data_IF_718500140571
#
_entry.id   IF_718500140571
#
_cell.length_a   1.000
_cell.length_b   1.000
_cell.length_c   1.000
_cell.angle_alpha   90.00
_cell.angle_beta   90.00
_cell.angle_gamma   90.00
#
_symmetry.space_group_name_H-M   'P 1'
#
loop_
_entity.id
_entity.type
_entity.pdbx_description
1 polymer ?
#
# COMPACT_ATOMS: atom_id res chain seq x y z
N UNK A 1 -2.90 6.30 -26.16
CA UNK A 1 -2.98 5.47 -25.32
C UNK A 1 -3.26 4.23 -25.82
N UNK A 2 -2.52 2.91 -25.85
CA UNK A 2 -2.55 2.26 -25.81
C UNK A 2 -3.66 1.46 -24.58
N UNK A 3 -4.55 1.04 -24.88
CA UNK A 3 -5.60 0.50 -23.85
C UNK A 3 -5.26 -0.80 -23.66
N UNK A 4 -4.79 -1.23 -22.06
CA UNK A 4 -4.12 -2.11 -21.47
C UNK A 4 -4.97 -2.30 -20.81
N UNK A 5 -6.70 -2.30 -20.35
CA UNK A 5 -7.21 -2.68 -19.42
C UNK A 5 -7.71 -4.03 -19.76
N UNK A 6 -6.59 -5.28 -19.64
CA UNK A 6 -6.67 -6.44 -19.39
C UNK A 6 -8.08 -6.72 -18.61
N UNK A 7 -9.40 -7.72 -19.20
CA UNK A 7 -10.53 -7.55 -17.98
C UNK A 7 -10.06 -8.26 -17.27
N UNK A 8 -9.57 -7.91 -15.85
CA UNK A 8 -10.08 -8.76 -14.71
C UNK A 8 -11.60 -8.54 -14.50
N UNK A 9 -11.80 -9.85 -14.35
CA UNK A 9 -13.37 -10.05 -13.81
C UNK A 9 -13.46 -9.29 -12.72
N UNK A 10 -14.45 -8.72 -13.06
CA UNK A 10 -15.30 -7.88 -11.52
C UNK A 10 -15.45 -8.72 -10.57
N UNK A 11 -15.99 -10.45 -10.62
CA UNK A 11 -16.26 -11.23 -10.02
C UNK A 11 -15.22 -12.52 -10.15
N UNK A 12 -14.62 -13.44 -8.84
CA UNK A 12 -13.75 -14.33 -9.20
C UNK A 12 -14.76 -14.97 -7.75
N UNK A 13 -15.01 -16.05 -8.12
CA UNK A 13 -15.05 -17.26 -7.30
C UNK A 13 -13.86 -18.00 -5.89
N UNK A 14 -14.24 -18.28 -5.15
CA UNK A 14 -12.72 -18.45 -4.09
C UNK A 14 -11.79 -19.21 -4.69
N UNK A 15 -12.12 -20.35 -5.65
CA UNK A 15 -10.79 -21.13 -6.42
C UNK A 15 -10.34 -20.10 -7.17
N UNK A 16 -11.43 -18.78 -8.04
CA UNK A 16 -10.07 -18.24 -8.65
C UNK A 16 -9.65 -16.90 -8.04
N UNK A 17 -10.08 -16.67 -7.06
CA UNK A 17 -9.20 -15.86 -5.63
C UNK A 17 -8.07 -16.20 -5.04
N UNK A 18 -8.16 -17.53 -5.02
CA UNK A 18 -7.14 -18.26 -4.28
C UNK A 18 -6.42 -18.66 -5.34
N UNK A 19 -6.56 -19.01 -6.58
CA UNK A 19 -5.64 -18.89 -7.67
C UNK A 19 -4.90 -17.34 -7.65
N UNK A 20 -5.54 -16.48 -7.99
CA UNK A 20 -5.26 -15.37 -7.85
C UNK A 20 -4.25 -14.86 -6.97
N UNK A 21 -4.45 -15.08 -5.75
CA UNK A 21 -3.63 -14.81 -4.58
C UNK A 21 -2.38 -15.70 -4.57
N UNK A 22 -2.29 -16.60 -5.17
CA UNK A 22 -1.59 -17.72 -5.13
C UNK A 22 0.15 -17.11 -5.95
N UNK A 23 -0.37 -16.78 -7.31
CA UNK A 23 0.40 -16.42 -8.38
C UNK A 23 1.48 -15.81 -8.53
N UNK A 24 2.83 -15.98 -9.22
CA UNK A 24 3.70 -15.82 -9.06
C UNK A 24 4.05 -14.19 -8.98
N UNK A 25 3.02 -13.91 -9.32
CA UNK A 25 3.00 -12.26 -9.66
C UNK A 25 2.58 -11.46 -9.17
N UNK A 26 1.87 -11.79 -8.16
CA UNK A 26 1.05 -11.38 -6.92
C UNK A 26 1.48 -11.09 -5.63
N UNK A 27 1.92 -10.46 -4.82
CA UNK A 27 2.35 -10.08 -3.86
C UNK A 27 1.44 -10.02 -2.59
N UNK A 28 1.37 -10.77 -1.83
CA UNK A 28 0.80 -10.32 -0.35
C UNK A 28 0.85 -9.64 0.53
N UNK A 29 0.01 -8.72 1.25
CA UNK A 29 0.95 -7.95 1.96
C UNK A 29 0.59 -8.51 3.14
N UNK A 30 1.41 -8.39 3.84
CA UNK A 30 1.58 -8.87 4.94
C UNK A 30 1.50 -8.24 6.71
N UNK A 31 2.09 -7.12 6.63
CA UNK A 31 1.15 -5.80 7.82
C UNK A 31 1.48 -4.44 6.75
N UNK A 32 0.79 -3.35 7.65
CA UNK A 32 1.36 -2.21 7.28
C UNK A 32 1.08 -0.93 8.18
N UNK A 33 1.89 -0.03 8.00
CA UNK A 33 2.12 0.94 8.81
C UNK A 33 1.88 2.31 8.26
N UNK A 34 1.11 3.14 8.91
CA UNK A 34 1.33 4.52 8.65
C UNK A 34 1.85 5.40 9.76
N UNK A 35 2.98 5.88 9.55
CA UNK A 35 4.23 6.63 10.08
C UNK A 35 3.65 8.19 10.04
N UNK A 36 3.29 8.60 10.98
CA UNK A 36 2.52 10.24 11.30
C UNK A 36 3.75 11.10 11.28
N UNK A 37 4.94 11.92 10.63
CA UNK A 37 5.63 12.75 11.07
C UNK A 37 5.62 13.73 11.88
N UNK A 38 4.61 13.50 12.65
CA UNK A 38 4.04 14.98 14.04
C UNK A 38 4.28 13.88 15.02
N UNK A 39 4.81 14.33 16.27
CA UNK A 39 4.12 14.24 17.38
C UNK A 39 3.27 14.40 17.79
N UNK A 40 2.34 12.77 18.46
CA UNK A 40 0.93 12.77 18.66
C UNK A 40 0.55 14.25 19.62
N UNK A 41 -0.37 14.93 19.69
CA UNK A 41 -0.74 15.74 20.68
C UNK A 41 -1.31 15.66 21.98
N UNK A 42 -0.95 16.12 23.02
CA UNK A 42 -1.84 15.26 24.40
C UNK A 42 -3.17 14.81 24.36
N UNK A 43 -3.71 15.65 23.47
CA UNK A 43 -5.56 15.25 23.61
C UNK A 43 -5.78 14.12 22.82
N UNK A 44 -4.82 13.74 21.63
CA UNK A 44 -5.35 13.31 20.63
C UNK A 44 -5.54 11.87 21.54
N UNK A 45 -7.37 11.37 21.29
CA UNK A 45 -7.03 9.80 21.77
C UNK A 45 -6.93 8.99 20.36
N UNK A 46 -6.09 8.01 20.37
CA UNK A 46 -6.01 6.87 19.36
C UNK A 46 -6.88 6.09 19.67
N UNK A 47 -7.99 6.50 18.56
CA UNK A 47 -9.12 6.04 18.42
C UNK A 47 -8.79 5.60 16.44
N UNK A 48 -8.14 4.55 16.29
CA UNK A 48 -8.36 3.78 15.55
C UNK A 48 -7.92 4.59 14.13
N UNK A 49 -6.40 4.50 14.12
CA UNK A 49 -5.74 4.57 12.29
C UNK A 49 -6.55 5.80 11.31
N UNK A 50 -7.05 6.69 11.80
CA UNK A 50 -7.61 7.91 10.69
C UNK A 50 -7.13 8.87 11.29
N UNK A 51 -6.06 9.29 10.59
CA UNK A 51 -5.24 10.23 10.69
C UNK A 51 -5.88 11.84 9.61
N UNK A 52 -6.24 12.62 9.84
CA UNK A 52 -6.39 13.75 8.92
C UNK A 52 -5.31 14.87 9.45
N UNK A 53 -4.72 15.08 9.00
CA UNK A 53 -3.32 15.98 9.07
C UNK A 53 -3.48 17.47 8.38
N UNK A 54 -4.47 18.64 8.96
CA UNK A 54 -3.99 19.75 7.71
C UNK A 54 -2.94 20.56 8.55
N UNK A 55 -2.53 20.39 9.18
CA UNK A 55 -1.02 21.45 9.48
C UNK A 55 0.18 20.23 9.93
N UNK A 56 0.15 19.54 9.53
CA UNK A 56 1.73 18.54 9.70
C UNK A 56 2.78 19.06 8.55
N UNK A 57 3.84 19.50 9.15
CA UNK A 57 5.12 19.50 8.44
C UNK A 57 5.44 18.98 7.53
N UNK A 58 5.30 17.36 7.48
CA UNK A 58 5.50 16.54 7.01
C UNK A 58 4.42 15.71 6.58
N UNK A 59 4.26 14.74 4.99
CA UNK A 59 3.51 14.28 4.80
C UNK A 59 3.18 12.65 5.47
N UNK A 60 2.33 11.84 6.24
CA UNK A 60 2.54 10.72 6.67
C UNK A 60 2.68 9.76 5.28
N UNK A 61 3.52 8.74 6.14
CA UNK A 61 4.07 8.09 4.96
C UNK A 61 3.79 6.35 5.60
N UNK A 62 2.97 6.01 4.16
CA UNK A 62 2.62 4.46 4.24
C UNK A 62 3.87 3.24 4.00
N UNK A 63 3.58 2.58 4.84
CA UNK A 63 4.69 1.49 4.31
C UNK A 63 3.98 0.03 4.50
N UNK A 64 4.28 -0.71 4.05
CA UNK A 64 3.47 -2.09 3.27
C UNK A 64 4.77 -3.31 3.05
N UNK A 65 4.74 -4.44 4.42
CA UNK A 65 5.10 -5.46 4.35
C UNK A 65 4.53 -6.28 3.51
N UNK A 66 5.65 -6.85 2.18
CA UNK A 66 5.09 -7.82 0.99
C UNK A 66 5.65 -9.04 1.39
N UNK A 67 4.73 -10.15 1.19
CA UNK A 67 5.50 -11.63 0.99
C UNK A 67 5.73 -11.76 -0.31
N UNK A 68 7.19 -11.71 -0.02
CA UNK A 68 8.33 -11.76 -0.94
C UNK A 68 9.48 -13.44 -1.27
N UNK A 69 8.04 -14.47 -0.83
CA UNK A 69 8.90 -15.78 -0.69
C UNK A 69 8.84 -16.24 -2.14
N UNK A 70 7.60 -15.77 -2.79
CA UNK A 70 7.91 -16.31 -4.77
C UNK A 70 8.77 -15.34 -5.14
N UNK A 71 8.99 -14.05 -4.84
CA UNK A 71 9.89 -13.40 -5.60
C UNK A 71 11.06 -12.81 -4.63
N UNK A 72 11.72 -13.94 -4.16
CA UNK A 72 12.91 -13.16 -3.51
C UNK A 72 13.72 -12.17 -4.14
N UNK A 73 13.85 -11.53 -5.45
CA UNK A 73 14.67 -10.92 -5.85
C UNK A 73 14.11 -9.43 -5.85
N UNK A 74 12.79 -9.30 -5.25
CA UNK A 74 12.55 -7.89 -4.66
C UNK A 74 13.40 -7.40 -3.85
N UNK A 75 13.82 -8.21 -3.00
CA UNK A 75 14.93 -7.67 -2.15
C UNK A 75 16.33 -6.78 -2.77
N UNK A 76 16.44 -7.50 -3.43
CA UNK A 76 17.66 -6.74 -4.31
C UNK A 76 17.02 -5.11 -5.52
N UNK A 77 15.82 -5.19 -5.78
CA UNK A 77 15.36 -4.03 -6.10
C UNK A 77 15.25 -3.08 -5.30
N UNK A 78 14.64 -3.63 -3.94
CA UNK A 78 14.90 -2.56 -2.90
C UNK A 78 16.36 -1.80 -2.46
N UNK A 79 17.13 -2.28 -3.04
CA UNK A 79 19.11 -2.72 -2.70
C UNK A 79 19.10 -1.57 -4.24
N UNK A 80 18.40 -2.32 -5.17
CA UNK A 80 19.02 -1.25 -6.50
C UNK A 80 18.21 0.25 -6.95
N UNK A 81 17.40 0.56 -5.55
CA UNK A 81 16.51 1.45 -5.99
C UNK A 81 16.75 2.74 -5.08
N UNK A 82 17.25 2.00 -3.64
CA UNK A 82 18.12 2.72 -3.47
C UNK A 82 19.54 3.48 -3.18
N UNK A 83 20.06 2.64 -4.33
CA UNK A 83 21.21 3.14 -4.86
C UNK A 83 20.83 4.02 -6.15
N UNK A 84 20.02 3.83 -6.98
CA UNK A 84 19.99 4.04 -8.72
C UNK A 84 18.78 5.01 -8.71
N UNK A 85 18.43 4.70 -7.48
CA UNK A 85 16.82 6.12 -7.10
C UNK A 85 15.61 5.37 -7.51
N UNK A 86 14.73 5.93 -6.99
CA UNK A 86 13.03 5.60 -7.95
C UNK A 86 12.93 4.89 -9.36
N UNK A 87 13.51 5.55 -10.35
CA UNK A 87 13.31 5.39 -11.39
C UNK A 87 11.69 5.29 -11.86
N UNK A 88 11.57 4.64 -12.86
CA UNK A 88 10.24 5.17 -13.82
C UNK A 88 8.88 3.93 -13.49
N UNK A 89 8.02 4.30 -12.98
CA UNK A 89 7.13 3.34 -12.91
C UNK A 89 5.96 3.72 -12.91
N UNK A 90 5.07 2.49 -13.58
CA UNK A 90 3.35 3.07 -13.68
C UNK A 90 2.54 2.05 -12.95
N UNK A 91 1.73 2.90 -12.07
CA UNK A 91 0.69 2.88 -11.45
C UNK A 91 -0.73 2.21 -11.99
N UNK A 92 -1.56 1.61 -11.89
CA UNK A 92 -2.60 0.96 -12.19
C UNK A 92 -3.83 0.37 -11.24
N UNK A 93 -5.15 0.34 -11.17
CA UNK A 93 -5.46 -0.16 -10.05
C UNK A 93 -6.92 -0.92 -10.85
N UNK A 94 -7.62 -2.10 -10.03
CA UNK A 94 -8.52 -2.70 -10.56
C UNK A 94 -8.88 -2.79 -9.24
N UNK A 95 -10.20 -4.19 -9.44
CA UNK A 95 -11.18 -4.41 -8.05
C UNK A 95 -11.36 -5.80 -8.15
N UNK A 96 -11.45 -6.61 -7.22
CA UNK A 96 -12.01 -8.41 -7.47
C UNK A 96 -12.97 -7.98 -6.19
N UNK A 97 -14.29 -8.75 -7.22
CA UNK A 97 -15.17 -8.89 -5.69
C UNK A 97 -16.13 -7.48 -5.30
N UNK A 98 -15.81 -6.70 -5.96
CA UNK A 98 -16.41 -5.35 -5.88
C UNK A 98 -17.84 -5.36 -5.16
N UNK A 99 -18.14 -4.66 -4.19
CA UNK A 99 -19.15 -4.57 -3.21
C UNK A 99 -19.68 -5.72 -2.23
N UNK A 100 -18.43 -6.69 -2.52
CA UNK A 100 -18.68 -7.98 -1.85
C UNK A 100 -18.07 -7.99 -0.22
N UNK A 101 -18.10 -8.32 0.49
CA UNK A 101 -16.96 -8.81 1.65
C UNK A 101 -15.52 -9.55 1.88
N UNK A 102 -15.63 -9.82 0.67
CA UNK A 102 -13.94 -10.34 -0.03
C UNK A 102 -13.48 -9.72 -1.15
N UNK A 103 -13.76 -8.13 -0.99
CA UNK A 103 -13.58 -6.69 -2.16
C UNK A 103 -12.00 -6.77 -1.70
N UNK A 104 -10.76 -6.73 -2.69
CA UNK A 104 -9.58 -6.05 -2.83
C UNK A 104 -9.75 -5.82 -3.85
N UNK A 105 -8.68 -4.56 -3.51
CA UNK A 105 -8.27 -3.19 -4.45
C UNK A 105 -6.98 -3.65 -4.49
N UNK A 106 -6.61 -3.43 -6.15
CA UNK A 106 -5.22 -4.72 -6.51
C UNK A 106 -4.71 -3.39 -7.35
N UNK A 107 -3.68 -3.02 -6.74
CA UNK A 107 -2.62 -2.86 -7.13
C UNK A 107 -1.29 -2.87 -8.18
N UNK A 108 -1.54 -2.77 -9.54
CA UNK A 108 -0.67 -2.70 -10.50
C UNK A 108 0.50 -1.94 -10.51
N UNK A 109 1.87 -2.75 -10.15
CA UNK A 109 2.96 -1.89 -10.40
C UNK A 109 4.07 -2.46 -11.67
N UNK A 110 4.09 -1.19 -12.24
CA UNK A 110 5.03 -1.59 -13.44
C UNK A 110 6.19 -1.01 -12.98
N UNK A 111 7.55 -0.97 -13.03
CA UNK A 111 8.59 -0.63 -13.06
C UNK A 111 9.53 -0.48 -14.38
N UNK A 112 10.06 0.29 -15.25
CA UNK A 112 10.75 0.31 -16.18
C UNK A 112 12.51 0.79 -15.94
N UNK A 113 12.30 1.24 -14.94
CA UNK A 113 14.11 1.80 -14.64
C UNK A 113 14.10 1.61 -13.10
N UNK A 114 14.57 1.32 -12.46
CA UNK A 114 16.25 0.47 -12.83
C UNK A 114 15.68 -0.57 -13.19
N UNK A 115 15.10 -1.44 -13.00
CA UNK A 115 14.78 -2.62 -12.90
C UNK A 115 13.58 -2.46 -13.85
N UNK A 116 13.56 -3.60 -14.45
CA UNK A 116 12.08 -3.62 -15.23
C UNK A 116 11.20 -5.32 -14.61
N UNK A 117 10.11 -4.97 -13.89
CA UNK A 117 9.93 -5.69 -13.03
C UNK A 117 8.29 -5.38 -12.99
N UNK A 118 7.12 -5.81 -13.61
CA UNK A 118 5.66 -6.28 -12.63
C UNK A 118 5.33 -7.02 -11.35
N UNK A 119 4.18 -6.62 -11.10
CA UNK A 119 3.66 -7.21 -9.72
C UNK A 119 2.60 -6.84 -9.64
N UNK A 120 1.67 -7.45 -8.69
CA UNK A 120 0.13 -7.16 -8.15
C UNK A 120 0.46 -7.03 -6.78
N UNK A 121 -0.39 -5.94 -5.82
CA UNK A 121 -0.66 -6.10 -4.71
C UNK A 121 -1.99 -5.88 -4.29
N UNK A 122 -2.92 -7.23 -3.78
CA UNK A 122 -3.75 -7.47 -3.45
C UNK A 122 -3.90 -6.47 -2.30
N UNK A 123 -5.18 -5.60 -2.19
CA UNK A 123 -5.20 -5.05 -0.75
C UNK A 123 -6.72 -5.01 -0.32
N UNK A 124 -6.92 -6.26 1.03
CA UNK A 124 -8.08 -6.64 1.30
C UNK A 124 -8.44 -4.95 1.97
N UNK A 125 -10.09 -4.77 1.57
CA UNK A 125 -10.29 -3.62 1.62
C UNK A 125 -11.25 -3.14 2.87
N UNK A 126 -11.75 -4.63 3.11
CA UNK A 126 -12.08 -4.57 4.75
C UNK A 126 -10.84 -4.12 5.65
N UNK A 127 -9.80 -4.94 5.89
CA UNK A 127 -8.78 -4.64 6.51
C UNK A 127 -7.97 -3.54 6.44
N UNK A 128 -7.96 -3.36 5.17
CA UNK A 128 -6.65 -1.79 4.91
C UNK A 128 -7.39 -0.74 4.45
N UNK A 129 -8.55 -0.34 4.64
CA UNK A 129 -9.40 0.49 3.90
C UNK A 129 -8.87 1.92 4.33
N UNK A 130 -8.33 2.17 5.38
CA UNK A 130 -7.61 3.17 6.36
C UNK A 130 -6.08 3.56 5.31
N UNK A 131 -5.07 2.24 4.80
CA UNK A 131 -4.39 2.47 3.74
C UNK A 131 -4.53 3.18 3.00
N UNK A 132 -5.68 2.81 2.19
CA UNK A 132 -5.98 3.08 0.95
C UNK A 132 -6.58 4.57 1.03
N UNK A 133 -7.37 5.54 2.35
CA UNK A 133 -7.53 6.28 2.33
C UNK A 133 -6.00 7.89 2.82
N UNK A 134 -5.42 6.82 3.00
CA UNK A 134 -3.69 7.61 3.62
C UNK A 134 -3.30 7.77 2.24
N UNK A 135 -2.88 6.75 0.99
CA UNK A 135 -2.37 6.80 0.05
C UNK A 135 -3.11 7.30 -0.69
N UNK A 136 -4.92 7.78 -1.05
CA UNK A 136 -4.94 8.41 -1.90
C UNK A 136 -4.53 10.08 -1.37
N UNK A 137 -4.57 10.49 -0.13
CA UNK A 137 -4.51 11.52 0.57
C UNK A 137 -2.75 12.03 -0.05
N UNK A 138 -1.92 11.08 0.14
CA UNK A 138 -0.13 11.27 0.08
C UNK A 138 0.35 11.26 -1.16
N UNK A 139 -0.34 10.07 -1.96
CA UNK A 139 0.22 10.08 -3.34
C UNK A 139 1.68 9.09 -3.36
N UNK A 140 2.17 8.20 -1.78
CA UNK A 140 3.14 7.77 -1.79
C UNK A 140 2.65 6.29 -0.98
N UNK A 141 3.61 5.03 -1.14
CA UNK A 141 3.38 4.05 -0.63
C UNK A 141 5.04 3.43 -0.69
N UNK A 142 5.10 3.07 0.44
CA UNK A 142 6.72 2.14 0.10
C UNK A 142 6.22 1.07 0.56
N UNK A 143 6.97 0.20 0.08
CA UNK A 143 6.69 -1.25 -0.01
C UNK A 143 8.19 -1.82 0.61
N UNK A 144 8.18 -2.94 1.63
CA UNK A 144 8.80 -3.20 2.60
C UNK A 144 9.45 -5.09 2.07
N UNK A 145 10.45 -5.25 2.07
CA UNK A 145 10.87 -6.52 1.44
C UNK A 145 11.19 -7.20 2.39
N UNK A 146 11.32 -7.01 3.39
CA UNK A 146 11.75 -7.96 4.85
C UNK A 146 10.90 -8.18 5.84
N UNK A 147 10.33 -9.19 6.50
CA UNK A 147 9.79 -9.41 7.44
C UNK A 147 9.58 -8.39 8.15
N UNK A 148 7.93 -8.26 8.58
CA UNK A 148 7.18 -7.40 9.99
C UNK A 148 8.08 -7.21 10.83
N UNK A 149 8.97 -5.57 10.88
CA UNK A 149 9.38 -5.25 12.25
C UNK A 149 7.95 -5.60 13.69
N UNK A 150 8.35 -5.52 14.72
CA UNK A 150 7.15 -5.43 15.60
C UNK A 150 7.19 -3.77 15.66
N UNK A 151 6.64 -3.45 15.20
CA UNK A 151 6.63 -1.60 15.02
C UNK A 151 5.65 -1.42 16.26
N UNK A 152 4.78 -2.05 16.41
CA UNK A 152 3.76 -1.17 17.44
C UNK A 152 4.47 -1.26 19.05
N UNK A 153 5.35 -2.14 18.82
CA UNK A 153 6.37 -2.05 20.50
C UNK A 153 7.45 -0.53 20.00
N UNK A 154 7.48 -0.36 19.32
CA UNK A 154 8.71 0.69 18.95
C UNK A 154 7.96 1.95 18.65
N UNK A 155 6.58 2.21 17.89
CA UNK A 155 5.93 3.13 18.06
C UNK A 155 5.50 3.95 19.36
N UNK A 156 5.71 3.73 20.46
CA UNK A 156 5.49 3.84 21.97
C UNK A 156 6.76 4.02 22.00
N UNK A 157 8.25 3.88 21.87
CA UNK A 157 9.63 4.08 22.29
C UNK A 157 10.22 5.10 21.24
N UNK A 158 9.77 4.86 20.20
CA UNK A 158 11.13 5.81 18.80
C UNK A 158 9.87 7.01 18.70
N UNK A 159 10.23 8.19 18.26
CA UNK A 159 10.28 9.43 17.55
C UNK A 159 9.64 8.83 16.48
N UNK A 160 8.88 9.52 15.58
CA UNK A 160 8.83 8.96 13.59
C UNK A 160 10.01 8.83 12.94
N UNK A 161 10.84 9.56 12.98
CA UNK A 161 11.92 9.28 12.03
C UNK A 161 13.08 8.09 12.82
N UNK A 162 13.12 8.13 13.84
CA UNK A 162 13.98 7.05 14.30
C UNK A 162 13.24 5.77 13.76
N UNK A 163 11.79 5.64 14.36
CA UNK A 163 10.85 4.54 13.82
C UNK A 163 10.88 4.02 12.54
N UNK A 164 10.99 5.34 11.56
CA UNK A 164 11.25 4.93 10.34
C UNK A 164 12.36 4.54 9.18
N UNK A 165 13.52 5.03 10.39
CA UNK A 165 15.06 4.90 10.28
C UNK A 165 15.12 3.09 10.39
N UNK A 166 14.81 2.61 11.56
CA UNK A 166 14.68 1.35 12.06
C UNK A 166 14.02 0.51 11.56
N UNK A 167 12.43 0.64 10.61
CA UNK A 167 12.11 0.10 9.97
C UNK A 167 13.05 -0.76 8.65
N UNK A 168 13.45 0.37 8.17
CA UNK A 168 14.24 0.27 6.64
C UNK A 168 15.49 -0.83 6.98
N UNK A 169 16.05 -0.34 8.14
CA UNK A 169 17.00 -1.21 8.35
C UNK A 169 17.12 -2.35 8.27
N UNK A 170 15.76 -2.43 9.26
CA UNK A 170 15.35 -3.81 9.69
C UNK A 170 14.90 -4.88 8.78
N UNK A 171 14.26 -4.14 7.84
CA UNK A 171 13.22 -4.61 6.57
C UNK A 171 14.48 -4.71 5.05
N UNK A 172 15.55 -4.36 5.75
CA UNK A 172 16.71 -4.44 4.41
C UNK A 172 16.36 -3.31 3.29
N UNK A 173 15.70 -2.22 3.60
CA UNK A 173 15.60 -1.35 2.73
C UNK A 173 13.82 -1.48 2.08
N UNK A 174 13.21 -0.85 1.04
CA UNK A 174 12.19 -0.70 0.52
C UNK A 174 12.24 0.49 -0.74
N UNK A 175 10.47 0.30 -1.36
CA UNK A 175 10.74 0.40 -2.75
C UNK A 175 9.64 1.99 -2.32
N UNK A 176 9.81 3.41 -2.55
CA UNK A 176 8.78 4.06 -2.69
C UNK A 176 8.46 4.35 -3.84
N UNK A 177 6.87 4.15 -4.12
CA UNK A 177 6.00 4.46 -5.29
C UNK A 177 5.43 5.38 -5.13
N UNK A 178 5.65 6.67 -5.72
CA UNK A 178 5.12 7.77 -5.84
C UNK A 178 4.00 8.15 -7.15
N UNK A 179 2.89 8.51 -6.91
CA UNK A 179 1.24 8.85 -7.93
C UNK A 179 2.15 10.23 -8.05
N UNK A 180 1.74 10.45 -9.68
CA UNK A 180 1.72 12.12 -9.96
C UNK A 180 0.22 12.63 -9.43
N UNK A 181 -0.02 13.38 -9.64
CA UNK A 181 -1.24 14.44 -9.15
C UNK A 181 -2.04 14.31 -10.05
N UNK A 182 -2.29 13.32 -11.54
CA UNK A 182 -3.43 13.08 -11.68
C UNK A 182 -3.96 11.69 -11.28
N UNK A 183 -3.20 10.86 -11.11
CA UNK A 183 -3.24 9.50 -10.60
C UNK A 183 -3.65 9.24 -9.16
N UNK A 184 -2.92 10.43 -8.03
CA UNK A 184 -3.52 10.97 -7.09
C UNK A 184 -5.06 11.37 -6.87
N UNK A 185 -5.54 12.36 -7.64
CA UNK A 185 -6.51 12.71 -7.81
C UNK A 185 -7.77 11.73 -8.46
N UNK A 186 -7.54 10.61 -9.13
CA UNK A 186 -8.30 9.61 -9.77
C UNK A 186 -8.51 8.57 -8.63
N UNK A 187 -7.69 8.32 -7.86
CA UNK A 187 -7.13 7.65 -6.58
C UNK A 187 -8.18 7.72 -5.79
N UNK A 188 -8.35 9.44 -5.32
CA UNK A 188 -8.80 10.17 -4.57
C UNK A 188 -10.29 10.10 -4.54
N UNK A 189 -10.61 10.15 -5.91
CA UNK A 189 -11.98 10.45 -6.10
C UNK A 189 -13.14 8.78 -6.09
N UNK A 190 -11.83 8.03 -6.87
CA UNK A 190 -12.03 6.63 -6.48
C UNK A 190 -12.22 6.24 -5.33
N UNK A 191 -11.61 6.31 -4.16
CA UNK A 191 -11.44 6.29 -2.85
C UNK A 191 -12.80 6.71 -2.16
N UNK A 192 -13.49 7.84 -2.74
CA UNK A 192 -14.54 8.57 -1.83
C UNK A 192 -15.63 7.82 -2.55
N UNK A 193 -15.83 8.03 -3.85
CA UNK A 193 -16.89 7.42 -4.31
C UNK A 193 -17.34 5.94 -4.21
N UNK A 194 -15.91 5.03 -4.19
CA UNK A 194 -16.34 3.50 -4.21
C UNK A 194 -16.15 2.55 -3.01
N UNK A 195 -14.62 3.19 -2.62
CA UNK A 195 -14.44 2.23 -1.29
C UNK A 195 -15.18 2.42 0.02
N UNK A 196 -14.84 3.84 -0.23
CA UNK A 196 -16.12 4.46 1.69
C UNK A 196 -17.69 3.72 1.26
N UNK A 197 -17.91 3.87 0.16
CA UNK A 197 -19.26 3.04 0.17
C UNK A 197 -19.43 1.43 0.25
N UNK A 198 -18.24 0.43 -0.10
CA UNK A 198 -18.06 -0.64 0.11
C UNK A 198 -18.02 -0.67 1.85
N UNK A 199 -17.20 0.23 2.27
CA UNK A 199 -17.07 0.12 3.79
C UNK A 199 -18.11 0.01 4.66
N UNK A 200 -19.22 1.10 4.41
CA UNK A 200 -19.78 1.43 4.83
C UNK A 200 -21.36 0.15 4.66
N UNK A 201 -21.29 -0.46 3.46
CA UNK A 201 -22.10 -1.33 3.42
C UNK A 201 -21.29 -2.66 4.05
N UNK A 202 -20.13 -3.03 4.41
CA UNK A 202 -19.39 -4.33 5.17
C UNK A 202 -19.50 -4.10 6.36
N UNK A 203 -19.82 -2.89 7.00
CA UNK A 203 -19.92 -2.19 8.23
C UNK A 203 -21.34 -2.25 9.05
N UNK A 204 -22.32 -2.70 7.70
CA UNK A 204 -23.91 -3.19 7.69
C UNK A 204 -24.46 -4.20 8.34
N UNK A 205 -23.54 -5.34 7.68
CA UNK A 205 -23.79 -6.79 7.81
C UNK A 205 -22.97 -7.23 8.23
#
# INVERSE_FOLDING_TARGET
MPDNYEHYKAFMSNKELQAFLEAPETLSLQDALIVAMTQPQPNGQLSGLSFTYPDAPYKPLTMLWLDISKRPEFRDLARVHATEGPGKNTLTWTYINQGRLDCYFVLHVVMRTPVRTSFRIPIFVREWSKILDTVSQTGAISLLAGPPVKWRDLITTLDPVALEETIYTQSGGGITLTFDDEMKRELRDHYEQHIKAIIHLLERG
#
